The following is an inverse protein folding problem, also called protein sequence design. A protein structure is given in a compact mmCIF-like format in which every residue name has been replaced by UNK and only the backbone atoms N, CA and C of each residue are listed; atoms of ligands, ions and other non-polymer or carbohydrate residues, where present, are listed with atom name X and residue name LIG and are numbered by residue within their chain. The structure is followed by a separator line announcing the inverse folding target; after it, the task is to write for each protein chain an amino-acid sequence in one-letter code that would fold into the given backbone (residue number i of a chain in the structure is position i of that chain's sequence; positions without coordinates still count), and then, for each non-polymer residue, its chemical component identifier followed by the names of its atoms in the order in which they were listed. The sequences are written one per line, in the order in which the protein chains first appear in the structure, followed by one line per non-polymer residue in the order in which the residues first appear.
data_IF_029267091664
#
_entry.id   IF_029267091664
#
_cell.length_a   1.000
_cell.length_b   1.000
_cell.length_c   1.000
_cell.angle_alpha   90.00
_cell.angle_beta   90.00
_cell.angle_gamma   90.00
#
_symmetry.space_group_name_H-M   'P 1'
#
loop_
_entity.id
_entity.type
_entity.pdbx_description
1 polymer ?
#
# COMPACT_ATOMS: atom_id res chain seq x y z
N UNK A 1 -46.60 -24.80 2.69
CA UNK A 1 -45.29 -24.97 3.94
C UNK A 1 -43.93 -25.19 3.43
N UNK A 2 -44.04 -26.85 2.75
CA UNK A 2 -42.41 -26.92 2.57
C UNK A 2 -41.98 -26.24 1.28
N UNK A 3 -42.68 -25.56 0.48
CA UNK A 3 -42.47 -24.76 -0.64
C UNK A 3 -41.72 -23.30 -0.08
N UNK A 4 -42.44 -22.82 1.02
CA UNK A 4 -42.29 -21.56 1.36
C UNK A 4 -41.35 -21.24 2.26
N UNK A 5 -40.70 -22.62 2.69
CA UNK A 5 -39.66 -23.02 3.96
C UNK A 5 -38.45 -22.98 2.86
N UNK A 6 -38.31 -23.99 1.92
CA UNK A 6 -37.14 -23.92 0.87
C UNK A 6 -36.86 -22.46 -0.04
N UNK A 7 -37.94 -21.68 0.43
CA UNK A 7 -37.91 -20.36 -0.76
C UNK A 7 -37.28 -19.52 0.09
N UNK A 8 -37.62 -18.93 1.45
CA UNK A 8 -37.42 -18.61 2.42
C UNK A 8 -35.58 -18.82 2.46
N UNK A 9 -34.97 -20.24 2.68
CA UNK A 9 -33.68 -20.53 2.65
C UNK A 9 -32.95 -19.80 1.96
N UNK A 10 -33.75 -20.16 0.09
CA UNK A 10 -32.71 -19.96 -0.70
C UNK A 10 -32.51 -18.56 -0.41
N UNK A 11 -33.83 -17.37 0.14
CA UNK A 11 -33.35 -15.77 0.24
C UNK A 11 -32.90 -15.60 0.91
N UNK A 12 -32.24 -16.90 2.29
CA UNK A 12 -31.42 -16.64 3.30
C UNK A 12 -30.00 -16.58 3.18
N UNK A 13 -29.63 -17.92 1.70
CA UNK A 13 -28.70 -18.50 1.64
C UNK A 13 -27.64 -17.06 -0.02
N UNK A 14 -28.74 -16.45 -0.30
CA UNK A 14 -28.62 -15.31 -1.74
C UNK A 14 -28.66 -14.22 -0.83
N UNK A 15 -28.99 -13.85 0.75
CA UNK A 15 -28.57 -12.85 1.30
C UNK A 15 -27.34 -13.10 2.05
N UNK A 16 -26.72 -13.91 2.29
CA UNK A 16 -25.91 -14.46 2.90
C UNK A 16 -24.61 -14.31 1.96
N UNK A 17 -24.83 -14.86 0.94
CA UNK A 17 -23.71 -14.70 -0.46
C UNK A 17 -23.54 -13.62 -0.82
N UNK A 18 -24.61 -12.05 -0.46
CA UNK A 18 -24.87 -10.92 -0.64
C UNK A 18 -23.96 -10.09 0.38
N UNK A 19 -23.40 -11.58 1.66
CA UNK A 19 -22.75 -10.47 2.51
C UNK A 19 -21.10 -11.14 2.63
N UNK A 20 -20.53 -11.37 1.45
CA UNK A 20 -19.47 -11.58 1.64
C UNK A 20 -18.89 -10.17 1.89
N UNK A 21 -18.35 -9.63 3.20
CA UNK A 21 -18.19 -8.28 3.83
C UNK A 21 -16.78 -8.21 2.54
N UNK A 22 -17.16 -7.30 1.52
CA UNK A 22 -15.77 -6.49 0.61
C UNK A 22 -15.30 -6.07 1.34
N UNK A 23 -13.51 -6.45 1.20
CA UNK A 23 -12.83 -6.17 2.66
C UNK A 23 -11.87 -4.60 1.52
N UNK A 24 -12.23 -3.51 1.98
CA UNK A 24 -11.70 -2.82 0.96
C UNK A 24 -10.84 -2.08 2.21
N UNK A 25 -9.38 -1.69 1.31
CA UNK A 25 -8.67 -0.60 2.27
C UNK A 25 -7.29 0.00 1.54
N UNK A 26 -7.14 0.74 2.12
CA UNK A 26 -6.06 1.29 1.49
C UNK A 26 -4.42 1.09 2.31
N UNK A 27 -3.39 0.67 1.34
CA UNK A 27 -2.34 0.11 2.12
C UNK A 27 -1.34 1.51 1.31
N UNK A 28 -0.31 2.03 2.37
CA UNK A 28 0.93 2.53 2.05
C UNK A 28 2.18 2.20 2.76
N UNK A 29 3.02 1.87 1.85
CA UNK A 29 4.46 1.86 2.06
C UNK A 29 5.68 3.18 2.15
N UNK A 30 6.04 3.31 3.70
CA UNK A 30 6.74 4.38 3.44
C UNK A 30 8.29 4.36 3.82
N UNK A 31 9.00 4.68 3.24
CA UNK A 31 10.49 3.62 3.02
C UNK A 31 11.72 4.58 2.91
N UNK A 32 12.29 4.44 3.74
CA UNK A 32 13.74 4.75 3.73
C UNK A 32 14.30 4.80 2.42
N UNK A 33 14.50 6.07 1.78
CA UNK A 33 14.99 5.66 0.11
C UNK A 33 16.56 6.61 -0.14
N UNK A 34 17.52 6.67 1.22
CA UNK A 34 18.85 7.07 1.09
C UNK A 34 19.40 6.36 0.99
N UNK A 35 20.67 6.71 0.30
CA UNK A 35 21.81 5.79 -0.28
C UNK A 35 21.97 4.88 0.80
N UNK A 36 22.35 4.93 2.08
CA UNK A 36 22.51 4.17 3.06
C UNK A 36 21.92 2.87 2.69
N UNK A 37 20.90 2.56 1.92
CA UNK A 37 19.89 1.62 1.89
C UNK A 37 19.98 0.89 0.68
N UNK A 38 21.00 1.30 -0.28
CA UNK A 38 21.48 0.64 -1.28
C UNK A 38 21.83 -0.66 -1.44
N UNK A 39 22.17 -1.64 -0.23
CA UNK A 39 22.30 -3.16 -0.12
C UNK A 39 20.82 -3.25 0.33
N UNK A 40 19.80 -2.79 0.63
CA UNK A 40 18.89 -3.51 0.70
C UNK A 40 17.48 -3.00 0.01
N UNK A 41 17.46 -1.59 -0.93
CA UNK A 41 16.42 -0.97 -1.66
C UNK A 41 16.04 -2.47 -2.52
N UNK A 42 16.56 -2.84 -3.25
CA UNK A 42 16.26 -4.21 -3.91
C UNK A 42 15.44 -5.21 -3.14
N UNK A 43 15.98 -5.74 -2.51
CA UNK A 43 15.04 -7.01 -1.58
C UNK A 43 13.70 -5.98 -0.97
N UNK A 44 13.95 -4.66 -0.25
CA UNK A 44 12.57 -4.12 -0.32
C UNK A 44 11.82 -4.22 -1.40
N UNK A 45 12.23 -3.40 -2.23
CA UNK A 45 11.38 -3.22 -3.53
C UNK A 45 10.70 -4.83 -3.77
N UNK A 46 11.16 -6.00 -3.88
CA UNK A 46 10.65 -7.15 -4.03
C UNK A 46 9.84 -7.67 -2.94
N UNK A 47 9.91 -7.16 -1.94
CA UNK A 47 9.13 -7.93 -0.84
C UNK A 47 7.70 -6.78 -1.10
N UNK A 48 7.84 -5.23 -0.88
CA UNK A 48 6.90 -4.71 -1.05
C UNK A 48 5.77 -5.72 -2.19
N UNK A 49 6.52 -5.92 -3.61
CA UNK A 49 5.78 -5.77 -4.40
C UNK A 49 5.04 -7.74 -4.03
N UNK A 50 5.83 -8.36 -3.57
CA UNK A 50 6.09 -9.81 -2.81
C UNK A 50 4.43 -10.04 -2.02
N UNK A 51 3.78 -9.06 -1.29
CA UNK A 51 2.99 -8.37 0.16
C UNK A 51 1.73 -7.93 -0.94
N UNK A 52 1.94 -6.86 -1.92
CA UNK A 52 0.76 -6.42 -2.97
C UNK A 52 0.20 -7.39 -3.93
N UNK A 53 1.02 -8.16 -4.09
CA UNK A 53 0.96 -9.68 -5.00
C UNK A 53 -0.16 -11.01 -4.20
N UNK A 54 0.61 -10.83 -3.40
CA UNK A 54 0.09 -11.94 -2.14
C UNK A 54 -1.36 -11.52 -1.35
N UNK A 55 -1.29 -10.25 -1.56
CA UNK A 55 -3.03 -9.54 -0.87
C UNK A 55 -4.15 -9.68 -1.91
N UNK A 56 -3.42 -9.47 -3.53
CA UNK A 56 -4.26 -9.18 -4.59
C UNK A 56 -4.84 -10.87 -5.03
N UNK A 57 -4.00 -12.00 -4.87
CA UNK A 57 -3.94 -12.96 -4.50
C UNK A 57 -5.08 -14.26 -4.27
N UNK A 58 -4.34 -13.68 -2.42
CA UNK A 58 -5.60 -13.93 -1.13
C UNK A 58 -6.92 -14.38 -1.75
N UNK A 59 -7.65 -13.18 -1.98
CA UNK A 59 -9.38 -13.09 -2.05
C UNK A 59 -9.55 -12.41 -2.57
N UNK A 60 -10.98 -12.61 -4.34
CA UNK A 60 -11.33 -11.98 -4.91
C UNK A 60 -12.40 -10.75 -4.48
N UNK A 61 -12.58 -11.21 -2.96
CA UNK A 61 -13.66 -9.80 -2.35
C UNK A 61 -12.56 -9.06 -1.53
N UNK A 62 -10.85 -8.97 -1.46
CA UNK A 62 -10.53 -7.78 -0.94
C UNK A 62 -10.37 -6.85 -2.27
N UNK A 63 -10.86 -5.88 -2.13
CA UNK A 63 -10.07 -4.85 -3.03
C UNK A 63 -9.11 -4.12 -2.29
N UNK A 64 -8.00 -3.58 -2.43
CA UNK A 64 -7.07 -2.44 -2.28
C UNK A 64 -7.33 -1.61 -2.63
N UNK A 65 -6.26 -0.66 -2.57
CA UNK A 65 -5.76 0.85 -3.22
C UNK A 65 -4.38 0.76 -2.46
N UNK A 66 -3.67 0.68 -3.17
CA UNK A 66 -1.54 0.75 -3.06
C UNK A 66 -1.20 1.68 -3.14
N UNK A 67 -0.12 2.60 -2.59
CA UNK A 67 0.23 3.91 -2.59
C UNK A 67 1.69 3.53 -2.15
N UNK A 68 2.50 4.73 -2.43
CA UNK A 68 3.77 4.56 -1.68
C UNK A 68 4.58 5.98 -1.43
N UNK A 69 5.06 6.28 -0.23
CA UNK A 69 5.96 7.03 -0.03
C UNK A 69 7.39 6.65 0.21
N UNK A 70 8.27 7.39 -0.32
CA UNK A 70 9.76 7.66 -0.11
C UNK A 70 10.55 8.43 0.42
N UNK A 71 10.92 8.50 1.32
CA UNK A 71 11.85 10.02 2.32
C UNK A 71 13.12 9.91 2.31
N UNK A 72 14.10 10.99 2.04
CA UNK A 72 15.25 10.75 2.60
C UNK A 72 15.66 11.52 3.69
N UNK A 73 16.86 12.56 2.89
CA UNK A 73 16.90 13.42 4.61
C UNK A 73 16.83 14.83 4.26
N UNK A 74 16.44 15.60 5.05
CA UNK A 74 15.97 17.11 5.17
C UNK A 74 16.79 17.69 4.28
N UNK A 75 18.27 17.46 4.35
CA UNK A 75 18.97 18.25 2.79
C UNK A 75 18.78 18.07 1.52
N UNK A 76 17.83 16.70 1.49
CA UNK A 76 17.62 16.57 0.23
C UNK A 76 16.47 17.17 -0.65
N UNK A 77 16.16 18.69 -0.02
CA UNK A 77 14.95 19.34 -0.81
C UNK A 77 14.02 18.72 -1.65
N UNK A 78 13.72 19.05 -2.82
CA UNK A 78 13.10 18.82 -3.90
C UNK A 78 12.71 17.17 -3.34
N UNK A 79 13.58 16.48 -3.72
CA UNK A 79 14.01 14.93 -3.87
C UNK A 79 13.70 14.05 -2.22
N UNK A 80 13.73 15.16 -1.64
CA UNK A 80 13.29 14.34 0.00
C UNK A 80 12.07 13.53 0.19
N UNK A 81 10.83 13.85 -0.51
CA UNK A 81 9.52 13.10 -0.76
C UNK A 81 9.38 12.70 -1.80
N UNK A 82 9.14 11.91 -2.21
CA UNK A 82 8.37 10.81 -2.95
C UNK A 82 7.20 10.18 -2.91
N UNK A 83 5.89 10.85 -3.56
CA UNK A 83 4.83 10.03 -3.59
C UNK A 83 4.23 9.61 -4.76
N UNK A 84 3.72 8.41 -4.07
CA UNK A 84 2.92 7.61 -5.56
C UNK A 84 1.71 7.29 -5.00
N UNK A 85 0.62 7.70 -5.60
CA UNK A 85 -0.23 7.93 -4.90
C UNK A 85 -1.40 6.81 -5.31
N UNK A 86 -2.25 6.52 -4.45
CA UNK A 86 -2.95 5.17 -4.71
C UNK A 86 -3.62 4.89 -5.36
N UNK A 87 -3.63 3.38 -6.07
CA UNK A 87 -4.06 2.51 -7.54
C UNK A 87 -4.36 1.59 -7.25
N UNK A 88 -5.74 1.28 -7.46
CA UNK A 88 -5.84 -0.24 -7.31
C UNK A 88 -5.30 -1.20 -8.46
N UNK A 89 -4.47 -0.75 -9.06
CA UNK A 89 -3.36 -1.42 -10.39
C UNK A 89 -1.79 -1.60 -9.72
N UNK A 90 -2.38 -3.24 -9.72
CA UNK A 90 -0.89 -3.42 -8.90
C UNK A 90 0.14 -3.41 -10.25
N UNK A 91 0.05 -3.58 -11.39
CA UNK A 91 0.75 -3.50 -12.21
C UNK A 91 1.16 -2.39 -12.27
N UNK A 92 0.29 -1.31 -12.50
CA UNK A 92 1.17 0.30 -12.37
C UNK A 92 2.21 0.39 -11.11
N UNK A 93 1.58 -0.16 -10.23
CA UNK A 93 2.05 -0.52 -9.04
C UNK A 93 3.73 -0.64 -9.20
N UNK A 94 3.67 -2.32 -9.25
CA UNK A 94 4.84 -3.22 -9.41
C UNK A 94 5.80 -1.97 -10.60
N UNK A 95 5.48 -1.60 -11.33
CA UNK A 95 6.47 -0.39 -12.95
C UNK A 95 7.18 0.39 -12.14
N UNK A 96 6.35 1.08 -10.93
CA UNK A 96 6.16 2.78 -10.45
C UNK A 96 7.87 1.67 -9.31
N UNK A 97 7.50 0.86 -8.63
CA UNK A 97 8.16 0.09 -7.60
C UNK A 97 9.79 0.09 -8.19
N UNK A 98 10.06 -0.94 -9.14
CA UNK A 98 10.83 -1.24 -10.25
C UNK A 98 11.76 -0.51 -11.12
N UNK A 99 11.30 0.93 -11.38
CA UNK A 99 11.61 1.66 -12.29
C UNK A 99 11.83 3.02 -11.64
N UNK A 100 11.11 3.20 -10.70
CA UNK A 100 11.15 4.62 -9.99
C UNK A 100 12.12 5.12 -8.48
N UNK A 101 11.52 3.88 -7.60
CA UNK A 101 12.57 3.99 -6.39
C UNK A 101 13.91 3.68 -6.49
N UNK A 102 14.72 4.16 -5.82
CA UNK A 102 16.00 3.92 -5.85
C UNK A 102 16.75 5.21 -4.58
N UNK A 103 17.45 3.95 -4.02
CA UNK A 103 18.65 4.67 -2.59
C UNK A 103 19.31 5.56 -3.55
N UNK A 104 19.00 6.82 -3.28
CA UNK A 104 20.04 8.27 -3.52
C UNK A 104 19.92 8.92 -2.47
N UNK A 105 20.72 10.34 -2.60
CA UNK A 105 21.00 11.02 -1.65
C UNK A 105 21.15 10.27 -0.32
N UNK A 106 20.96 11.28 0.56
CA UNK A 106 21.13 11.08 2.07
C UNK A 106 22.31 11.63 2.25
N UNK A 107 22.63 12.61 3.25
CA UNK A 107 24.09 13.16 3.86
C UNK A 107 24.35 12.31 4.85
N UNK A 108 25.78 13.31 5.64
CA UNK A 108 25.48 12.49 7.22
C UNK A 108 24.42 13.07 8.23
N UNK A 109 23.07 13.70 7.39
CA UNK A 109 22.27 14.35 8.46
C UNK A 109 20.79 13.31 8.87
N UNK A 110 20.40 13.72 9.87
CA UNK A 110 19.32 12.82 10.13
C UNK A 110 18.02 12.34 9.15
N UNK A 111 17.50 11.25 8.77
CA UNK A 111 16.58 10.98 7.84
C UNK A 111 15.12 11.44 8.11
N UNK A 112 14.36 12.09 7.52
CA UNK A 112 12.96 12.96 7.35
C UNK A 112 12.34 11.49 7.53
N UNK A 113 12.47 10.79 8.29
CA UNK A 113 10.86 9.73 8.95
C UNK A 113 9.86 10.48 9.08
N UNK A 114 9.83 11.58 9.83
CA UNK A 114 8.28 12.31 10.17
C UNK A 114 7.76 12.61 8.99
N UNK A 115 8.68 13.72 7.93
CA UNK A 115 8.34 14.19 6.96
C UNK A 115 7.39 13.40 6.01
N UNK A 116 8.34 12.06 5.95
CA UNK A 116 7.48 10.63 5.51
C UNK A 116 6.47 9.87 5.47
N UNK A 117 6.18 10.12 7.07
CA UNK A 117 5.17 9.59 7.50
C UNK A 117 3.80 10.86 7.56
N UNK A 118 4.38 12.34 7.49
CA UNK A 118 3.31 13.43 7.68
C UNK A 118 2.65 13.48 6.03
N UNK A 119 3.77 13.65 5.04
CA UNK A 119 3.10 13.18 3.68
C UNK A 119 2.68 12.21 3.65
N UNK A 120 2.69 11.20 3.96
CA UNK A 120 1.63 9.90 3.54
C UNK A 120 0.53 9.91 4.27
N UNK A 121 0.06 10.35 5.67
CA UNK A 121 -0.99 10.99 6.08
C UNK A 121 -1.70 12.38 5.62
N UNK A 122 -1.09 13.23 5.15
CA UNK A 122 -1.86 14.73 4.64
C UNK A 122 -1.63 14.94 2.82
N UNK A 123 -0.68 13.98 2.28
CA UNK A 123 -0.87 14.74 0.84
C UNK A 123 -1.18 13.45 0.05
N UNK A 124 -1.51 12.10 0.37
CA UNK A 124 -1.38 10.95 -0.05
C UNK A 124 -3.55 10.72 -0.05
N UNK A 125 -4.04 10.35 -1.05
CA UNK A 125 -5.85 10.47 -1.56
C UNK A 125 -6.18 8.99 -0.91
N UNK A 126 -6.03 8.88 0.83
CA UNK A 126 -6.53 8.16 1.32
C UNK A 126 -8.41 8.67 1.41
N UNK A 127 -8.94 7.32 0.73
CA UNK A 127 -10.36 7.05 0.48
C UNK A 127 -10.89 5.62 0.87
N UNK A 128 -10.69 4.59 1.73
CA UNK A 128 -10.99 3.55 2.25
C UNK A 128 -11.15 3.66 3.68
N UNK A 129 -12.29 2.99 4.54
CA UNK A 129 -12.02 3.07 5.93
C UNK A 129 -11.46 2.25 6.64
N UNK A 130 -10.75 1.61 6.02
CA UNK A 130 -9.33 0.84 7.17
C UNK A 130 -8.12 1.55 6.10
N UNK A 131 -7.29 1.50 6.79
CA UNK A 131 -6.24 2.28 6.65
C UNK A 131 -4.51 1.76 6.95
N UNK A 132 -3.48 1.36 6.71
CA UNK A 132 -2.85 0.58 6.70
C UNK A 132 -1.55 1.39 6.47
N UNK A 133 -0.70 1.55 6.92
CA UNK A 133 0.69 2.25 6.86
C UNK A 133 1.49 1.20 7.47
N UNK A 134 2.58 0.65 6.75
CA UNK A 134 4.21 0.12 6.74
C UNK A 134 4.97 0.89 6.59
N UNK A 135 6.27 1.37 7.85
CA UNK A 135 6.76 2.32 7.60
C UNK A 135 8.25 1.40 7.86
N UNK A 136 9.21 1.48 6.82
CA UNK A 136 10.61 0.84 6.99
C UNK A 136 11.48 1.58 7.19
N UNK A 137 12.65 1.89 8.31
CA UNK A 137 13.73 1.90 7.51
C UNK A 137 15.07 1.41 7.64
N UNK A 138 16.24 1.53 7.44
CA UNK A 138 17.29 0.51 7.60
C UNK A 138 17.21 -0.32 9.15
#
# INVERSE_FOLDING_TARGET
MKLLEERLRYYEDEAIINIEDSMNFDLCFVLDCTESMSEHIEAMKEHIIKVASYINGYNSNIKFWIGFCGYRDHSDHIDRLQIFDFTNSLEKFKTYITNKVMAEGGYDTPEDVLGGLNAAITEMTWSNATRILIQKNK
#
